data_IF_850722494893
#
_entry.id   IF_850722494893
#
_cell.length_a   1.000
_cell.length_b   1.000
_cell.length_c   1.000
_cell.angle_alpha   90.00
_cell.angle_beta   90.00
_cell.angle_gamma   90.00
#
_symmetry.space_group_name_H-M   'P 1'
#
loop_
_entity.id
_entity.type
_entity.pdbx_description
1 polymer ?
#
# COMPACT_ATOMS: atom_id res chain seq x y z
N UNK A 1 -42.87 57.76 -6.86
CA UNK A 1 -41.48 57.65 -6.52
C UNK A 1 -41.23 56.77 -5.54
N UNK A 2 -41.82 55.86 -4.76
CA UNK A 2 -41.84 54.66 -3.97
C UNK A 2 -41.98 53.69 -4.36
N UNK A 3 -42.44 52.83 -5.92
CA UNK A 3 -42.73 52.07 -6.63
C UNK A 3 -41.37 51.72 -7.61
N UNK A 4 -40.95 52.64 -7.90
CA UNK A 4 -39.80 53.21 -8.55
C UNK A 4 -38.29 51.99 -7.74
N UNK A 5 -38.71 52.87 -6.48
CA UNK A 5 -37.21 52.30 -5.52
C UNK A 5 -37.13 51.05 -5.28
N UNK A 6 -38.72 50.58 -4.94
CA UNK A 6 -39.16 49.11 -4.78
C UNK A 6 -37.97 48.13 -5.66
N UNK A 7 -38.58 48.34 -7.02
CA UNK A 7 -38.40 47.57 -8.07
C UNK A 7 -36.71 47.45 -8.20
N UNK A 8 -36.57 48.79 -7.97
CA UNK A 8 -34.40 48.82 -7.94
C UNK A 8 -33.93 48.21 -7.07
N UNK A 9 -34.29 48.35 -5.83
CA UNK A 9 -34.18 47.41 -4.87
C UNK A 9 -34.11 45.79 -4.46
N UNK A 10 -35.36 45.17 -5.42
CA UNK A 10 -35.55 44.26 -5.60
C UNK A 10 -34.49 43.22 -6.77
N UNK A 11 -34.54 44.35 -7.73
CA UNK A 11 -33.17 44.11 -8.42
C UNK A 11 -32.26 43.59 -7.99
N UNK A 12 -31.75 44.78 -7.69
CA UNK A 12 -30.26 44.78 -6.66
C UNK A 12 -30.22 43.04 -5.66
N UNK A 13 -31.25 43.30 -5.08
CA UNK A 13 -31.01 41.99 -3.79
C UNK A 13 -31.15 40.52 -4.51
N UNK A 14 -31.51 40.42 -5.71
CA UNK A 14 -31.85 39.30 -6.63
C UNK A 14 -30.34 38.75 -7.36
N UNK A 15 -29.46 39.80 -7.76
CA UNK A 15 -28.61 40.28 -7.98
C UNK A 15 -27.14 39.91 -7.69
N UNK A 16 -27.71 40.45 -5.67
CA UNK A 16 -26.51 39.85 -4.93
C UNK A 16 -26.78 38.69 -4.33
N UNK A 17 -28.16 37.95 -4.22
CA UNK A 17 -28.74 37.09 -3.62
C UNK A 17 -28.03 35.61 -5.27
N UNK A 18 -28.02 35.88 -6.43
CA UNK A 18 -27.49 35.41 -7.51
C UNK A 18 -25.74 35.25 -7.32
N UNK A 19 -25.18 36.09 -7.07
CA UNK A 19 -23.75 35.99 -6.81
C UNK A 19 -22.95 34.89 -5.96
N UNK A 20 -23.89 35.22 -4.83
CA UNK A 20 -23.78 34.95 -3.25
C UNK A 20 -23.42 33.18 -3.26
N UNK A 21 -24.60 32.80 -4.70
CA UNK A 21 -25.21 31.70 -4.50
C UNK A 21 -23.85 31.04 -5.63
N UNK A 22 -23.71 31.33 -6.54
CA UNK A 22 -22.20 31.45 -7.65
C UNK A 22 -21.06 31.01 -5.79
N UNK A 23 -20.62 32.02 -5.73
CA UNK A 23 -19.50 31.97 -4.65
C UNK A 23 -20.06 31.01 -4.10
N UNK A 24 -21.03 30.70 -3.28
CA UNK A 24 -20.85 29.20 -2.67
C UNK A 24 -20.82 28.23 -2.85
N UNK A 25 -21.38 28.30 -4.31
CA UNK A 25 -21.40 26.98 -4.92
C UNK A 25 -20.07 26.23 -5.61
N UNK A 26 -19.37 27.73 -5.80
CA UNK A 26 -17.62 27.43 -6.34
C UNK A 26 -17.06 27.05 -5.07
N UNK A 27 -17.05 27.66 -3.54
CA UNK A 27 -16.67 27.15 -2.75
C UNK A 27 -16.83 25.84 -2.15
N UNK A 28 -17.94 25.14 -2.46
CA UNK A 28 -18.04 24.16 -2.29
C UNK A 28 -17.47 23.00 -3.12
N UNK A 29 -17.43 23.30 -4.20
CA UNK A 29 -16.47 23.00 -5.55
C UNK A 29 -15.54 22.47 -5.29
N UNK A 30 -14.70 23.65 -4.75
CA UNK A 30 -13.01 23.66 -4.43
C UNK A 30 -13.27 22.50 -2.97
N UNK A 31 -14.18 22.50 -2.57
CA UNK A 31 -13.72 21.69 -0.77
C UNK A 31 -14.06 20.50 -1.11
N UNK A 32 -15.16 19.82 -2.15
CA UNK A 32 -15.13 18.49 -2.86
C UNK A 32 -13.91 17.77 -3.17
N UNK A 33 -13.21 19.13 -4.57
CA UNK A 33 -11.73 18.49 -4.94
C UNK A 33 -10.96 18.77 -3.51
N UNK A 34 -11.01 19.35 -2.72
CA UNK A 34 -9.83 19.43 -1.94
C UNK A 34 -9.83 17.74 -1.02
N UNK A 35 -11.07 17.62 -0.19
CA UNK A 35 -11.78 16.52 0.31
C UNK A 35 -11.12 15.28 -0.44
N UNK A 36 -11.44 14.98 -1.86
CA UNK A 36 -10.59 14.25 -2.36
C UNK A 36 -9.73 13.70 -3.00
N UNK A 37 -9.12 14.67 -3.00
CA UNK A 37 -7.16 14.88 -2.82
C UNK A 37 -6.55 14.42 -1.88
N UNK A 38 -7.51 15.19 -0.30
CA UNK A 38 -7.30 14.42 0.75
C UNK A 38 -7.42 13.46 0.73
N UNK A 39 -8.57 12.83 0.95
CA UNK A 39 -8.73 11.81 1.10
C UNK A 39 -7.78 10.46 -0.02
N UNK A 40 -7.66 10.33 -1.29
CA UNK A 40 -6.55 9.82 -1.08
C UNK A 40 -5.10 9.86 -0.73
N UNK A 41 -4.37 10.97 -0.64
CA UNK A 41 -3.39 11.21 -0.12
C UNK A 41 -3.28 10.43 1.19
N UNK A 42 -4.46 10.41 2.17
CA UNK A 42 -4.73 9.70 3.40
C UNK A 42 -4.94 8.24 3.34
N UNK A 43 -5.46 7.84 2.13
CA UNK A 43 -5.52 6.26 1.89
C UNK A 43 -4.54 5.74 1.63
N UNK A 44 -3.37 6.86 0.65
CA UNK A 44 -2.25 6.43 0.25
C UNK A 44 -1.20 6.36 1.89
N UNK A 45 -1.08 7.05 2.56
CA UNK A 45 -0.56 6.90 3.94
C UNK A 45 -0.71 5.68 5.37
N UNK A 46 -2.05 5.43 5.01
CA UNK A 46 -2.77 4.77 6.35
C UNK A 46 -2.52 3.10 5.41
N UNK A 47 -2.26 2.99 4.30
CA UNK A 47 -1.99 1.87 4.01
C UNK A 47 -0.57 1.52 3.73
N UNK A 48 0.47 2.62 3.49
CA UNK A 48 1.62 2.08 3.50
C UNK A 48 1.78 1.83 5.17
N UNK A 49 1.10 2.65 6.10
CA UNK A 49 1.49 2.31 7.49
C UNK A 49 1.18 0.78 7.83
N UNK A 50 -0.10 -0.13 7.32
CA UNK A 50 -0.29 -0.89 7.64
C UNK A 50 0.50 -2.03 7.15
N UNK A 51 0.95 -1.93 5.99
CA UNK A 51 2.41 -3.05 5.48
C UNK A 51 3.33 -2.92 6.41
N UNK A 52 3.75 -1.77 6.08
CA UNK A 52 4.93 -1.45 7.04
C UNK A 52 4.69 -2.03 8.57
N UNK A 53 3.60 -2.22 9.51
CA UNK A 53 3.47 -2.74 10.73
C UNK A 53 3.22 -4.10 10.31
N UNK A 54 2.76 -5.03 9.35
CA UNK A 54 2.48 -6.05 9.33
C UNK A 54 3.83 -6.91 8.70
N UNK A 55 5.20 -6.20 8.06
CA UNK A 55 6.11 -6.76 7.75
C UNK A 55 7.25 -6.43 9.15
N UNK A 56 6.75 -5.26 9.87
CA UNK A 56 7.27 -5.57 11.54
C UNK A 56 6.87 -6.83 12.53
N UNK A 57 5.52 -6.76 12.75
CA UNK A 57 5.00 -7.84 13.10
C UNK A 57 6.39 -9.05 12.69
N UNK A 58 6.03 -9.27 11.37
CA UNK A 58 7.18 -10.37 10.81
C UNK A 58 8.28 -10.65 11.14
N UNK A 59 8.75 -9.33 11.50
CA UNK A 59 10.50 -9.35 11.66
C UNK A 59 10.57 -9.81 13.26
N UNK A 60 9.87 -9.43 13.94
CA UNK A 60 9.57 -9.45 15.40
C UNK A 60 9.15 -10.78 16.02
N UNK A 61 8.35 -11.66 15.10
CA UNK A 61 8.13 -12.91 15.21
C UNK A 61 9.93 -13.77 15.00
N UNK A 62 10.54 -13.36 13.73
CA UNK A 62 11.92 -13.47 13.49
C UNK A 62 13.10 -13.20 14.71
N UNK A 63 12.48 -11.93 15.72
CA UNK A 63 13.65 -11.70 16.54
C UNK A 63 13.09 -12.55 17.67
N UNK A 64 11.97 -13.04 17.98
CA UNK A 64 11.30 -13.94 19.00
C UNK A 64 12.18 -15.53 19.35
N UNK A 65 12.08 -15.79 17.85
CA UNK A 65 12.95 -17.06 17.05
C UNK A 65 13.87 -17.11 16.50
N UNK A 66 15.33 -16.82 16.43
CA UNK A 66 16.13 -16.10 15.63
C UNK A 66 16.57 -17.49 14.74
N UNK A 67 16.39 -18.90 15.24
CA UNK A 67 16.85 -19.82 14.33
C UNK A 67 15.57 -19.94 12.78
N UNK A 68 14.60 -19.36 12.54
CA UNK A 68 14.15 -18.49 11.36
C UNK A 68 14.75 -17.96 10.29
N UNK A 69 15.81 -17.28 10.61
CA UNK A 69 16.96 -16.61 9.43
C UNK A 69 18.06 -17.37 9.54
N UNK A 70 18.40 -18.20 10.91
CA UNK A 70 20.02 -18.56 10.31
C UNK A 70 19.83 -19.78 9.87
N UNK A 71 20.79 -20.36 8.68
CA UNK A 71 21.14 -21.12 7.89
C UNK A 71 21.86 -22.41 8.54
N UNK A 72 22.55 -21.72 9.45
CA UNK A 72 23.45 -22.49 10.20
C UNK A 72 22.93 -23.54 11.58
N UNK A 73 21.91 -23.84 11.70
CA UNK A 73 20.91 -24.12 12.68
C UNK A 73 20.29 -25.42 12.37
N UNK A 74 20.97 -26.75 12.83
CA UNK A 74 20.01 -27.72 13.11
C UNK A 74 18.86 -27.83 13.33
N UNK A 75 17.90 -27.64 12.94
CA UNK A 75 16.10 -27.43 13.44
C UNK A 75 15.68 -28.63 13.46
N UNK A 76 15.32 -29.03 14.86
CA UNK A 76 14.26 -29.85 15.47
C UNK A 76 12.97 -29.85 14.32
N UNK A 77 12.15 -31.02 14.68
CA UNK A 77 11.04 -31.50 13.37
C UNK A 77 10.21 -30.18 13.97
N UNK A 78 9.75 -29.72 15.19
CA UNK A 78 9.09 -28.50 15.73
C UNK A 78 9.02 -27.36 15.11
N UNK A 79 10.85 -27.03 15.23
CA UNK A 79 11.01 -25.81 14.38
C UNK A 79 10.92 -26.01 12.91
N UNK A 80 11.47 -27.04 11.76
CA UNK A 80 11.24 -27.09 10.64
C UNK A 80 9.32 -26.69 10.28
N UNK A 81 8.50 -26.93 11.43
CA UNK A 81 7.28 -26.96 11.14
C UNK A 81 6.82 -24.92 11.53
N UNK A 82 7.67 -24.79 12.00
CA UNK A 82 7.70 -23.33 12.49
C UNK A 82 8.35 -21.81 11.17
N UNK A 83 9.45 -22.60 10.41
CA UNK A 83 10.45 -22.55 9.84
C UNK A 83 9.09 -22.50 8.11
N UNK A 84 8.71 -23.75 8.09
CA UNK A 84 7.76 -23.60 7.00
C UNK A 84 6.62 -22.91 7.25
N UNK A 85 5.74 -22.75 8.13
CA UNK A 85 4.86 -21.42 7.94
C UNK A 85 5.45 -20.15 8.17
N UNK A 86 6.57 -20.00 8.73
CA UNK A 86 7.21 -18.38 8.81
C UNK A 86 7.32 -17.81 7.24
N UNK A 87 8.15 -19.11 6.43
CA UNK A 87 8.48 -19.00 4.93
C UNK A 87 7.06 -18.68 4.23
N UNK A 88 6.52 -19.89 4.11
CA UNK A 88 5.23 -18.91 3.84
C UNK A 88 4.25 -17.72 4.24
N UNK A 89 4.29 -17.18 5.61
CA UNK A 89 3.77 -16.06 5.77
C UNK A 89 4.79 -14.76 4.81
N UNK A 90 6.21 -14.97 5.01
CA UNK A 90 6.73 -13.88 4.31
C UNK A 90 6.51 -13.60 2.96
N UNK A 91 6.51 -14.86 1.89
CA UNK A 91 6.29 -15.29 0.82
C UNK A 91 5.31 -14.81 -0.10
N UNK A 92 4.12 -15.28 0.77
CA UNK A 92 2.73 -14.62 0.95
C UNK A 92 2.37 -13.23 0.86
N UNK A 93 2.98 -12.31 2.06
CA UNK A 93 3.20 -11.13 2.08
C UNK A 93 3.96 -10.26 1.24
N UNK A 94 5.14 -11.29 0.31
CA UNK A 94 6.26 -10.49 -0.47
C UNK A 94 4.85 -10.36 -1.69
N UNK A 95 4.42 -11.08 -2.29
CA UNK A 95 3.86 -11.51 -3.24
C UNK A 95 2.54 -10.64 -3.21
N UNK A 96 2.09 -10.01 -2.04
CA UNK A 96 1.14 -9.28 -2.24
C UNK A 96 1.33 -7.83 -2.33
N UNK A 97 2.62 -7.65 -1.50
CA UNK A 97 3.63 -6.57 -1.86
C UNK A 97 3.42 -5.98 -3.52
N UNK A 98 4.13 -7.47 -4.08
CA UNK A 98 4.46 -7.49 -5.67
C UNK A 98 3.27 -7.23 -6.25
N UNK A 99 2.01 -7.48 -6.39
CA UNK A 99 0.86 -7.02 -7.00
C UNK A 99 0.57 -5.66 -6.60
N UNK A 100 0.87 -4.93 -5.51
CA UNK A 100 0.34 -3.78 -5.37
C UNK A 100 2.08 -2.91 -5.88
N UNK A 101 3.52 -2.92 -6.02
CA UNK A 101 4.12 -2.59 -6.35
C UNK A 101 3.86 -2.32 -8.33
N UNK A 102 3.19 -3.56 -8.59
CA UNK A 102 2.57 -3.40 -10.23
C UNK A 102 1.84 -2.03 -10.09
N UNK A 103 0.96 -1.98 -9.22
CA UNK A 103 0.12 -0.31 -9.50
C UNK A 103 0.86 0.95 -8.71
N UNK A 104 1.66 1.11 -8.06
CA UNK A 104 2.43 1.95 -7.45
C UNK A 104 3.92 1.48 -7.35
N UNK A 105 4.30 2.60 -8.54
CA UNK A 105 5.81 2.43 -8.71
C UNK A 105 6.93 3.11 -7.56
N UNK A 106 6.31 4.38 -6.59
CA UNK A 106 6.53 5.09 -5.45
C UNK A 106 7.16 3.20 -4.53
N UNK A 107 6.22 2.28 -4.55
CA UNK A 107 6.33 1.50 -3.44
C UNK A 107 7.80 0.55 -3.97
N UNK A 108 7.74 0.55 -5.21
CA UNK A 108 8.89 -0.75 -5.62
C UNK A 108 10.37 -0.03 -5.07
N UNK A 109 10.78 1.28 -5.05
CA UNK A 109 12.34 1.34 -4.74
C UNK A 109 12.22 1.61 -3.14
N UNK A 110 11.39 1.08 -2.40
CA UNK A 110 11.60 0.84 -0.57
C UNK A 110 11.45 -0.82 -0.47
N UNK A 111 10.36 -1.43 -1.36
CA UNK A 111 10.10 -2.97 -1.09
C UNK A 111 10.82 -3.72 -1.84
N UNK A 112 11.24 -3.44 -3.07
CA UNK A 112 12.17 -4.02 -4.08
C UNK A 112 14.09 -4.68 -3.02
N UNK A 113 14.90 -4.06 -2.43
CA UNK A 113 15.82 -4.11 -1.69
C UNK A 113 14.81 -5.25 -0.79
N UNK A 114 14.21 -5.28 0.02
CA UNK A 114 13.19 -5.69 1.03
C UNK A 114 13.38 -7.54 0.52
N UNK A 115 12.82 -7.28 -0.61
CA UNK A 115 12.44 -8.39 -1.46
C UNK A 115 13.53 -9.39 -2.02
N UNK A 116 14.61 -8.39 -2.22
CA UNK A 116 16.05 -8.97 -2.12
C UNK A 116 16.49 -9.95 -0.84
N UNK A 117 16.53 -9.23 -0.26
CA UNK A 117 17.21 -9.44 1.01
C UNK A 117 16.32 -10.62 1.98
N UNK A 118 15.27 -10.70 2.03
CA UNK A 118 14.09 -11.72 1.86
C UNK A 118 14.43 -12.94 1.39
N UNK A 119 14.44 -12.85 -0.18
CA UNK A 119 14.73 -13.82 -0.85
C UNK A 119 16.43 -14.60 -0.61
N UNK A 120 17.15 -14.13 -0.73
CA UNK A 120 18.25 -14.74 -0.45
C UNK A 120 18.50 -15.05 1.12
N UNK A 121 17.41 -15.16 2.30
CA UNK A 121 17.21 -15.98 2.92
C UNK A 121 16.51 -16.88 2.73
N UNK A 122 15.01 -17.10 2.18
CA UNK A 122 14.61 -17.93 2.13
C UNK A 122 13.67 -18.25 0.74
N UNK A 123 14.95 -18.35 -0.15
CA UNK A 123 14.86 -18.58 -1.52
C UNK A 123 15.41 -20.42 -1.58
N UNK A 124 16.00 -20.97 -1.05
CA UNK A 124 15.70 -22.72 -1.15
C UNK A 124 14.46 -23.26 -0.65
N UNK A 125 13.61 -22.38 0.01
CA UNK A 125 12.30 -22.93 0.15
C UNK A 125 11.12 -22.60 -0.64
N UNK A 126 11.26 -21.95 -1.59
CA UNK A 126 10.52 -21.60 -2.56
C UNK A 126 11.05 -22.49 -3.84
N UNK A 127 11.88 -22.98 -3.79
CA UNK A 127 12.38 -23.88 -4.64
C UNK A 127 11.61 -25.11 -4.80
N UNK A 128 11.47 -25.28 -4.14
CA UNK A 128 10.65 -26.85 -3.63
C UNK A 128 9.50 -27.06 -4.30
N UNK A 129 9.25 -27.90 -5.24
CA UNK A 129 8.06 -27.80 -6.14
C UNK A 129 6.91 -27.71 -5.56
N UNK A 130 6.69 -28.43 -4.37
CA UNK A 130 5.37 -28.44 -3.38
C UNK A 130 4.95 -26.95 -3.14
N UNK A 131 6.00 -26.41 -2.79
CA UNK A 131 5.93 -24.61 -2.50
C UNK A 131 5.89 -24.27 -3.50
N UNK A 132 6.22 -23.69 -4.42
CA UNK A 132 6.48 -23.24 -6.08
C UNK A 132 4.43 -23.20 -6.29
N UNK A 133 4.10 -24.43 -6.28
CA UNK A 133 3.08 -24.62 -6.75
C UNK A 133 1.66 -23.59 -6.19
N UNK A 134 1.98 -23.04 -4.62
CA UNK A 134 1.28 -22.01 -3.80
C UNK A 134 1.02 -20.60 -4.26
N UNK A 135 1.87 -20.21 -5.79
CA UNK A 135 2.45 -18.63 -5.50
C UNK A 135 1.72 -18.66 -7.15
N UNK A 136 1.69 -17.48 -7.61
CA UNK A 136 1.87 -16.87 -9.03
C UNK A 136 2.59 -17.07 -9.87
N UNK A 137 2.88 -17.80 -11.24
CA UNK A 137 3.54 -17.87 -11.59
C UNK A 137 4.50 -16.47 -12.44
N UNK A 138 3.69 -14.97 -12.33
CA UNK A 138 4.65 -13.84 -12.67
C UNK A 138 5.48 -14.26 -11.13
N UNK A 139 4.78 -13.85 -10.60
CA UNK A 139 5.43 -13.35 -8.64
C UNK A 139 7.41 -14.48 -8.86
N UNK A 140 6.80 -15.99 -9.36
CA UNK A 140 7.75 -16.48 -9.59
C UNK A 140 8.56 -16.53 -10.52
N UNK A 141 8.57 -15.77 -11.38
CA UNK A 141 9.63 -15.51 -12.39
C UNK A 141 10.06 -14.51 -12.19
N UNK A 142 9.65 -13.07 -11.32
CA UNK A 142 9.99 -12.21 -10.89
C UNK A 142 11.31 -12.25 -9.81
N UNK A 143 11.16 -13.50 -9.06
CA UNK A 143 11.51 -13.53 -8.15
C UNK A 143 12.74 -14.56 -8.46
N UNK A 144 12.93 -15.15 -10.13
CA UNK A 144 13.51 -16.17 -10.66
C UNK A 144 14.68 -15.39 -11.44
N UNK A 145 14.00 -14.45 -12.11
CA UNK A 145 14.55 -13.42 -12.75
C UNK A 145 15.97 -12.72 -11.60
N UNK A 146 15.37 -12.28 -10.41
CA UNK A 146 16.62 -11.70 -9.55
C UNK A 146 16.64 -10.10 -9.87
N UNK A 147 16.29 -9.43 -10.98
CA UNK A 147 16.17 -7.92 -11.02
C UNK A 147 15.20 -7.48 -10.76
N UNK A 148 15.64 -6.90 -9.49
CA UNK A 148 15.45 -5.68 -8.72
C UNK A 148 15.78 -4.16 -8.80
N UNK A 149 15.98 -4.09 -9.90
CA UNK A 149 16.91 -2.53 -10.07
C UNK A 149 15.43 -1.83 -11.11
N UNK A 150 15.71 -0.46 -9.84
CA UNK A 150 14.31 0.40 -10.81
C UNK A 150 14.95 1.42 -11.59
N UNK A 151 15.21 0.93 -12.92
CA UNK A 151 15.40 2.02 -13.83
C UNK A 151 15.20 3.25 -13.46
#
# INVERSE_FOLDING_TARGET
>A
MEIFLSDEYETLWTAISAIMSILATMMAIFALLYSIRMYRKTMQSVHYGEIDKMYFEILKEALNKPFLLRKDHERSLDEEMQYNTYAFIVWNFLESIYDRCMLDHDLQKTWFPIIEAERKTHLPWIQEDENRAKFKVEFLKFIDEGKFEVA
#
